data_IF_110184837882
#
_entry.id   IF_110184837882
#
_cell.length_a   1.000
_cell.length_b   1.000
_cell.length_c   1.000
_cell.angle_alpha   90.00
_cell.angle_beta   90.00
_cell.angle_gamma   90.00
#
_symmetry.space_group_name_H-M   'P 1'
#
loop_
_entity.id
_entity.type
_entity.pdbx_description
1 polymer ?
#
# COMPACT_ATOMS: atom_id res chain seq x y z
N UNK A 1 68.31 -75.75 -39.39
CA UNK A 1 67.46 -75.89 -38.54
C UNK A 1 67.29 -74.30 -37.30
N UNK A 2 66.95 -73.42 -37.25
CA UNK A 2 66.71 -72.65 -36.94
C UNK A 2 65.60 -72.20 -35.87
N UNK A 3 65.99 -71.81 -34.91
CA UNK A 3 65.24 -71.51 -33.40
C UNK A 3 64.35 -70.14 -33.55
N UNK A 4 62.81 -70.29 -33.67
CA UNK A 4 61.87 -69.25 -32.97
C UNK A 4 61.28 -69.42 -31.67
N UNK A 5 62.05 -68.89 -30.57
CA UNK A 5 61.10 -68.89 -29.55
C UNK A 5 60.10 -67.60 -29.22
N UNK A 6 58.67 -68.57 -28.74
CA UNK A 6 57.10 -67.70 -28.76
C UNK A 6 57.59 -66.98 -27.78
N UNK A 7 57.14 -65.28 -28.66
CA UNK A 7 56.92 -64.42 -27.31
C UNK A 7 55.80 -64.50 -26.11
N UNK A 8 55.83 -64.17 -24.96
CA UNK A 8 55.28 -63.94 -23.84
C UNK A 8 54.76 -62.28 -23.74
N UNK A 9 53.64 -62.11 -23.95
CA UNK A 9 53.29 -60.88 -23.36
C UNK A 9 53.10 -60.39 -21.78
N UNK A 10 54.11 -59.55 -21.64
CA UNK A 10 54.47 -58.71 -20.51
C UNK A 10 53.92 -57.67 -20.28
N UNK A 11 52.83 -57.73 -18.90
CA UNK A 11 51.88 -56.45 -18.40
C UNK A 11 53.14 -55.97 -17.55
N UNK A 12 52.60 -54.66 -17.92
CA UNK A 12 53.47 -53.53 -16.88
C UNK A 12 52.41 -52.68 -16.40
N UNK A 13 52.14 -52.20 -15.16
CA UNK A 13 51.19 -51.18 -14.69
C UNK A 13 52.51 -49.53 -14.67
N UNK A 14 51.44 -49.25 -15.26
CA UNK A 14 51.60 -47.88 -15.42
C UNK A 14 51.27 -46.91 -14.76
N UNK A 15 51.97 -46.07 -13.26
CA UNK A 15 51.64 -45.48 -12.94
C UNK A 15 50.53 -44.28 -13.04
N UNK A 16 49.14 -43.87 -12.88
CA UNK A 16 48.74 -42.72 -12.80
C UNK A 16 48.80 -41.76 -11.87
N UNK A 17 49.38 -40.85 -12.87
CA UNK A 17 49.77 -39.35 -12.63
C UNK A 17 48.79 -38.35 -12.63
N UNK A 18 48.83 -37.56 -12.23
CA UNK A 18 48.11 -36.15 -12.47
C UNK A 18 46.79 -36.05 -13.22
N UNK A 19 45.78 -35.88 -12.21
CA UNK A 19 44.64 -34.87 -12.84
C UNK A 19 44.31 -34.22 -11.99
N UNK A 20 45.11 -32.93 -12.11
CA UNK A 20 44.53 -31.82 -11.26
C UNK A 20 43.92 -30.93 -11.88
N UNK A 21 42.46 -30.95 -12.26
CA UNK A 21 41.16 -30.25 -12.65
C UNK A 21 40.59 -29.38 -12.31
N UNK A 22 40.15 -28.38 -11.69
CA UNK A 22 39.47 -27.28 -11.48
C UNK A 22 38.43 -27.65 -11.18
N UNK A 23 38.05 -27.51 -10.05
CA UNK A 23 36.38 -27.57 -9.57
C UNK A 23 35.85 -26.03 -10.62
N UNK A 24 35.32 -26.09 -11.05
CA UNK A 24 34.07 -25.20 -12.14
C UNK A 24 33.26 -24.79 -10.68
N UNK A 25 34.07 -23.81 -10.38
CA UNK A 25 33.19 -23.19 -9.64
C UNK A 25 31.73 -22.48 -10.50
N UNK A 26 30.96 -22.90 -9.84
CA UNK A 26 29.42 -22.56 -10.46
C UNK A 26 28.59 -21.37 -10.01
N UNK A 27 29.94 -20.16 -10.76
CA UNK A 27 29.22 -18.81 -10.82
C UNK A 27 28.17 -19.02 -11.44
N UNK A 28 27.13 -19.19 -11.05
CA UNK A 28 25.92 -19.02 -11.20
C UNK A 28 25.71 -17.22 -11.16
N UNK A 29 25.91 -16.45 -11.08
CA UNK A 29 25.25 -15.25 -10.94
C UNK A 29 23.66 -14.94 -10.21
N UNK A 30 24.11 -15.06 -9.10
CA UNK A 30 22.39 -15.04 -8.21
C UNK A 30 22.47 -13.80 -8.94
N UNK A 31 21.18 -13.80 -10.52
CA UNK A 31 20.66 -12.75 -10.65
C UNK A 31 19.49 -12.96 -9.07
N UNK A 32 19.62 -12.24 -8.45
CA UNK A 32 19.01 -12.51 -7.38
C UNK A 32 17.14 -12.34 -7.80
N UNK A 33 16.40 -12.98 -7.15
CA UNK A 33 14.75 -13.22 -7.67
C UNK A 33 14.35 -11.37 -7.46
N UNK A 34 14.42 -10.42 -8.16
CA UNK A 34 13.98 -10.06 -8.08
C UNK A 34 12.10 -9.94 -8.49
N UNK A 35 11.49 -10.09 -7.35
CA UNK A 35 9.77 -11.03 -7.73
C UNK A 35 9.46 -9.88 -8.78
N UNK A 36 9.27 -10.68 -9.65
CA UNK A 36 8.67 -10.53 -10.98
C UNK A 36 6.84 -9.27 -10.17
N UNK A 37 7.57 -7.93 -10.30
CA UNK A 37 6.22 -7.18 -9.77
C UNK A 37 5.37 -7.32 -11.43
N UNK A 38 4.37 -7.90 -11.35
CA UNK A 38 3.37 -7.95 -12.42
C UNK A 38 2.38 -6.32 -11.72
N UNK A 39 2.50 -5.56 -12.64
CA UNK A 39 1.06 -4.40 -11.77
C UNK A 39 -0.32 -5.10 -12.60
N UNK A 40 -1.32 -4.35 -11.32
CA UNK A 40 -2.41 -5.05 -12.03
C UNK A 40 -3.07 -4.12 -13.38
N UNK A 41 -3.81 -4.59 -13.97
CA UNK A 41 -4.42 -4.13 -15.00
C UNK A 41 -4.44 -3.21 -15.14
N UNK A 42 -5.79 -2.58 -15.48
CA UNK A 42 -6.12 -1.07 -15.74
C UNK A 42 -6.39 -0.41 -14.12
N UNK A 43 -6.32 0.50 -13.83
CA UNK A 43 -6.66 0.94 -12.17
C UNK A 43 -8.27 0.76 -11.68
N UNK A 44 -8.31 0.52 -10.04
CA UNK A 44 -9.09 -0.19 -9.29
C UNK A 44 -10.76 0.58 -10.01
N UNK A 45 -11.37 0.07 -10.67
CA UNK A 45 -12.99 0.68 -10.80
C UNK A 45 -13.25 0.51 -9.61
N UNK A 46 -14.49 1.68 -9.26
CA UNK A 46 -15.40 1.56 -8.21
C UNK A 46 -16.94 1.83 -9.24
N UNK A 47 -17.77 0.54 -9.12
CA UNK A 47 -19.00 0.61 -9.95
C UNK A 47 -19.23 1.62 -8.96
N UNK A 48 -20.73 2.53 -9.09
CA UNK A 48 -21.56 2.99 -8.91
C UNK A 48 -22.79 2.66 -8.18
N UNK A 49 -22.52 1.54 -8.62
CA UNK A 49 -24.44 0.15 -8.13
C UNK A 49 -23.00 -0.77 -7.45
N UNK A 50 -22.00 -0.58 -6.84
CA UNK A 50 -21.46 -1.47 -5.84
C UNK A 50 -21.06 -0.69 -4.46
N UNK A 51 -20.99 0.95 -5.34
CA UNK A 51 -20.49 1.42 -3.89
C UNK A 51 -20.93 1.28 -2.29
N UNK A 52 -21.89 0.55 -1.89
CA UNK A 52 -22.63 0.76 -1.03
C UNK A 52 -22.78 -1.00 -0.27
N UNK A 53 -21.94 -1.71 -1.17
CA UNK A 53 -22.10 -3.37 -1.01
C UNK A 53 -20.88 -4.20 -0.61
N UNK A 54 -19.39 -3.24 -0.57
CA UNK A 54 -18.43 -3.41 -0.22
C UNK A 54 -18.09 -4.09 0.91
N UNK A 55 -17.71 -5.40 1.51
CA UNK A 55 -16.53 -5.49 2.59
C UNK A 55 -15.52 -5.21 2.33
N UNK A 56 -15.18 -4.74 3.54
CA UNK A 56 -13.30 -4.39 2.90
C UNK A 56 -12.82 -4.57 4.46
N UNK A 57 -11.49 -4.88 4.84
CA UNK A 57 -10.15 -4.84 5.65
C UNK A 57 -9.16 -3.75 5.76
N UNK A 58 -8.96 -3.63 6.60
CA UNK A 58 -7.80 -2.42 6.86
C UNK A 58 -7.04 -2.98 7.43
N UNK A 59 -5.96 -3.57 7.02
CA UNK A 59 -4.73 -4.39 7.77
C UNK A 59 -3.17 -3.63 7.53
N UNK A 60 -2.82 -3.03 8.65
CA UNK A 60 -1.33 -2.29 8.50
C UNK A 60 -0.32 -2.90 9.54
N UNK A 61 -0.71 -3.91 10.44
CA UNK A 61 -0.03 -4.46 11.48
C UNK A 61 -0.36 -6.10 11.55
N UNK A 62 0.56 -6.86 12.10
CA UNK A 62 0.38 -8.31 12.11
C UNK A 62 0.89 -9.00 11.31
N UNK A 63 0.40 -10.52 10.96
CA UNK A 63 0.92 -11.40 9.53
C UNK A 63 -0.41 -10.70 8.98
N UNK A 64 -0.57 -10.97 7.56
CA UNK A 64 -1.63 -10.65 6.71
C UNK A 64 -2.60 -12.28 6.70
N UNK A 65 -4.35 -11.82 6.96
CA UNK A 65 -4.62 -13.03 6.78
C UNK A 65 -5.38 -13.09 5.86
N UNK A 66 -4.82 -13.44 4.63
CA UNK A 66 -5.86 -13.77 2.94
C UNK A 66 -7.21 -14.26 3.35
N UNK A 67 -7.70 -14.85 4.47
CA UNK A 67 -8.70 -15.72 4.57
C UNK A 67 -10.15 -14.67 5.05
N UNK A 68 -9.39 -13.43 5.44
CA UNK A 68 -10.47 -12.48 5.46
C UNK A 68 -11.39 -12.65 4.81
N UNK A 69 -12.68 -12.52 4.89
CA UNK A 69 -13.48 -12.45 3.65
C UNK A 69 -14.40 -10.95 3.25
N UNK A 70 -13.48 -10.42 2.74
CA UNK A 70 -13.59 -9.32 2.44
C UNK A 70 -13.35 -8.68 0.92
N UNK A 71 -14.18 -8.27 0.33
CA UNK A 71 -14.37 -7.90 -1.31
C UNK A 71 -12.13 -6.97 -1.48
N UNK A 72 -12.61 -6.00 -0.45
CA UNK A 72 -11.26 -4.58 -0.61
C UNK A 72 -10.46 -5.18 0.54
N UNK A 73 -9.17 -4.60 0.27
CA UNK A 73 -7.76 -4.75 1.17
C UNK A 73 -7.28 -3.47 1.09
N UNK A 74 -7.34 -2.41 2.12
CA UNK A 74 -6.31 -1.82 2.60
C UNK A 74 -5.02 -2.10 3.17
N UNK A 75 -3.92 -2.02 2.93
CA UNK A 75 -2.40 -2.53 3.12
C UNK A 75 -1.34 -1.79 3.68
N UNK A 76 -0.15 -1.82 4.49
CA UNK A 76 1.19 -1.31 4.18
C UNK A 76 1.60 -1.69 2.70
N UNK A 77 2.43 -0.87 1.87
CA UNK A 77 2.54 -1.37 0.79
C UNK A 77 4.65 -2.05 1.29
N UNK A 78 4.76 -1.64 2.09
CA UNK A 78 6.37 -1.60 2.33
C UNK A 78 6.22 -3.08 3.21
N UNK A 79 5.68 -3.23 3.86
CA UNK A 79 5.25 -4.63 4.82
C UNK A 79 4.90 -5.65 3.89
N UNK A 80 4.02 -5.35 2.69
CA UNK A 80 2.92 -6.28 2.56
C UNK A 80 4.04 -6.77 1.25
N UNK A 81 4.23 -8.21 0.68
CA UNK A 81 5.28 -8.96 -0.04
C UNK A 81 4.07 -8.82 -1.69
N UNK A 82 5.05 -8.90 -2.34
CA UNK A 82 4.30 -9.01 -3.91
C UNK A 82 3.56 -10.49 -3.98
N UNK A 83 4.34 -11.43 -3.74
CA UNK A 83 3.56 -12.94 -3.53
C UNK A 83 2.08 -12.74 -2.21
N UNK A 84 2.06 -11.86 -1.42
CA UNK A 84 0.49 -11.77 -0.86
C UNK A 84 0.00 -11.19 -1.60
N UNK A 85 0.39 -10.19 -2.14
CA UNK A 85 -1.18 -9.20 -3.20
C UNK A 85 -1.26 -10.17 -4.16
N UNK A 86 -0.37 -11.06 -5.20
CA UNK A 86 -0.84 -11.50 -5.98
C UNK A 86 -2.09 -12.37 -5.70
N UNK A 87 -1.69 -13.48 -3.66
CA UNK A 87 -2.52 -14.47 -3.42
C UNK A 87 -4.10 -14.05 -3.44
N UNK A 88 -3.79 -12.28 -2.47
CA UNK A 88 -5.62 -11.80 -2.70
C UNK A 88 -5.95 -11.38 -4.07
N UNK A 89 -5.36 -11.10 -5.07
CA UNK A 89 -5.62 -10.92 -6.48
C UNK A 89 -6.25 -12.26 -6.92
N UNK A 90 -5.73 -13.15 -6.87
CA UNK A 90 -6.17 -14.30 -6.83
C UNK A 90 -7.42 -14.83 -6.99
N UNK A 91 -8.04 -14.24 -5.58
CA UNK A 91 -9.12 -14.58 -4.86
C UNK A 91 -9.89 -13.26 -5.43
N UNK A 92 -9.86 -12.82 -6.23
CA UNK A 92 -10.45 -11.44 -6.82
C UNK A 92 -10.55 -9.96 -6.05
N UNK A 93 -9.56 -9.86 -4.64
CA UNK A 93 -9.60 -9.00 -3.86
C UNK A 93 -9.13 -7.97 -4.76
N UNK A 94 -9.81 -6.45 -4.28
CA UNK A 94 -9.33 -5.10 -4.69
C UNK A 94 -8.27 -5.08 -3.64
N UNK A 95 -7.14 -4.53 -4.19
CA UNK A 95 -5.91 -3.58 -3.35
C UNK A 95 -5.63 -2.20 -3.20
N UNK A 96 -5.49 -1.88 -1.56
CA UNK A 96 -5.63 -0.55 -2.06
C UNK A 96 -4.15 -0.65 -1.12
N UNK A 97 -3.50 0.35 -1.48
CA UNK A 97 -1.88 0.57 -0.68
C UNK A 97 -1.84 2.05 0.52
N UNK A 98 -2.14 2.26 1.40
CA UNK A 98 -1.77 3.20 2.29
C UNK A 98 -0.55 3.73 2.36
N UNK A 99 -0.71 5.17 1.50
CA UNK A 99 0.67 5.92 1.46
C UNK A 99 0.77 7.43 2.51
N UNK A 100 1.73 7.58 3.22
CA UNK A 100 1.82 9.05 4.06
C UNK A 100 1.90 9.86 3.21
N UNK A 101 1.56 11.07 2.88
CA UNK A 101 1.73 11.93 1.66
C UNK A 101 2.52 13.28 2.62
N UNK A 102 1.40 13.76 3.78
CA UNK A 102 1.95 14.68 4.74
C UNK A 102 2.74 14.58 5.69
N UNK A 103 3.36 13.14 5.71
CA UNK A 103 4.34 13.06 6.72
C UNK A 103 5.52 11.60 6.82
N UNK A 104 6.57 12.27 7.22
CA UNK A 104 7.76 10.90 6.90
C UNK A 104 8.32 10.53 8.53
N UNK A 105 8.63 9.05 8.50
CA UNK A 105 9.29 8.61 9.84
C UNK A 105 10.57 8.68 9.62
N UNK A 106 10.94 8.19 10.94
CA UNK A 106 12.62 8.46 10.57
C UNK A 106 12.95 7.13 10.11
N UNK A 107 11.78 5.79 10.03
CA UNK A 107 12.36 4.64 9.62
C UNK A 107 12.01 4.31 8.19
N UNK A 108 11.02 5.26 7.73
CA UNK A 108 10.82 4.92 6.32
C UNK A 108 11.67 4.66 5.40
N UNK A 109 11.85 3.73 4.54
CA UNK A 109 12.75 3.80 3.59
C UNK A 109 13.08 4.70 2.62
N UNK A 110 12.93 5.66 2.62
CA UNK A 110 12.81 6.69 1.71
C UNK A 110 13.04 8.24 3.00
N UNK A 111 13.23 8.35 4.02
CA UNK A 111 12.97 9.00 4.51
C UNK A 111 14.12 10.32 4.47
N UNK A 112 15.37 9.47 4.24
CA UNK A 112 16.35 10.03 3.77
C UNK A 112 16.25 11.24 2.46
N UNK A 113 15.46 11.07 1.51
CA UNK A 113 15.31 11.47 0.43
C UNK A 113 14.52 12.93 0.37
N UNK A 114 13.69 13.11 1.47
CA UNK A 114 13.37 14.16 2.19
C UNK A 114 14.27 15.60 2.60
N UNK A 115 14.26 16.55 2.10
CA UNK A 115 15.31 17.73 2.74
C UNK A 115 15.33 17.89 4.30
N UNK A 116 15.61 18.47 4.61
CA UNK A 116 15.44 18.76 6.26
C UNK A 116 15.11 19.77 6.19
N UNK A 117 14.97 21.08 5.27
CA UNK A 117 14.52 22.32 5.06
C UNK A 117 12.72 21.91 4.75
N UNK A 118 11.95 20.90 4.22
CA UNK A 118 10.70 20.31 4.45
C UNK A 118 10.14 19.60 5.24
N UNK A 119 11.00 19.37 6.51
CA UNK A 119 10.82 18.76 7.66
C UNK A 119 10.33 19.54 8.49
N UNK A 120 9.04 19.59 9.13
CA UNK A 120 8.49 20.13 10.34
C UNK A 120 8.43 19.69 11.46
N UNK A 121 7.50 19.95 12.36
CA UNK A 121 7.18 19.25 13.84
C UNK A 121 6.89 17.81 13.64
N UNK A 122 7.18 17.57 15.09
CA UNK A 122 6.64 16.13 15.20
C UNK A 122 4.87 15.52 14.90
N UNK A 123 5.18 14.52 14.21
CA UNK A 123 3.68 14.23 13.20
C UNK A 123 2.75 13.68 14.62
N UNK A 124 1.46 12.73 14.22
CA UNK A 124 0.67 11.99 14.49
C UNK A 124 1.32 10.67 14.98
N UNK A 125 2.18 9.79 14.31
CA UNK A 125 2.40 9.48 14.47
C UNK A 125 4.01 9.02 15.09
N UNK A 126 4.62 8.31 15.99
CA UNK A 126 6.09 7.84 16.58
C UNK A 126 7.23 8.31 15.66
N UNK A 127 7.79 8.91 15.90
CA UNK A 127 9.19 9.28 15.24
C UNK A 127 8.71 10.14 13.79
N UNK A 128 7.22 10.68 13.63
CA UNK A 128 7.00 11.54 12.58
C UNK A 128 7.22 12.66 12.32
N UNK A 129 7.62 13.08 11.33
CA UNK A 129 7.79 14.48 10.92
C UNK A 129 6.97 14.98 9.97
N UNK A 130 5.98 16.16 10.33
CA UNK A 130 5.00 16.54 9.03
C UNK A 130 5.92 17.26 8.03
N UNK A 131 5.40 17.69 6.77
CA UNK A 131 6.13 17.82 5.78
C UNK A 131 5.59 19.09 4.74
N UNK A 132 6.24 20.43 4.66
CA UNK A 132 6.21 21.60 4.01
C UNK A 132 5.46 20.72 2.48
N UNK A 133 3.96 20.94 2.53
CA UNK A 133 3.04 20.56 1.56
C UNK A 133 3.67 21.54 0.11
N UNK A 134 3.61 22.88 0.72
CA UNK A 134 4.13 23.46 -0.26
C UNK A 134 5.33 23.71 -1.52
N UNK A 135 6.38 22.89 -1.07
CA UNK A 135 7.40 22.45 -1.58
C UNK A 135 7.61 21.01 -2.62
N UNK A 136 6.41 21.17 -3.16
CA UNK A 136 5.62 20.15 -4.48
C UNK A 136 7.05 19.57 -4.65
N UNK A 137 7.94 20.29 -5.39
CA UNK A 137 9.03 20.12 -6.43
C UNK A 137 9.95 18.59 -5.71
N UNK A 138 10.44 19.71 -4.24
CA UNK A 138 10.66 18.69 -3.34
C UNK A 138 10.43 16.93 -2.98
N UNK A 139 9.21 17.15 -2.79
CA UNK A 139 8.22 15.46 -1.87
C UNK A 139 8.00 14.70 -3.94
N UNK A 140 7.23 15.23 -4.86
CA UNK A 140 6.46 14.96 -6.18
C UNK A 140 7.72 13.51 -6.32
N UNK A 141 8.79 13.77 -6.51
CA UNK A 141 9.65 12.58 -6.77
C UNK A 141 9.45 11.08 -6.09
N UNK A 142 9.81 11.65 -4.59
CA UNK A 142 9.46 10.48 -3.66
C UNK A 142 8.45 10.19 -3.40
N UNK A 143 7.11 11.05 -3.33
CA UNK A 143 5.95 10.59 -3.60
C UNK A 143 5.52 9.84 -4.63
N UNK A 144 5.90 9.91 -6.01
CA UNK A 144 5.73 9.23 -6.93
C UNK A 144 6.46 8.02 -6.92
N UNK A 145 7.69 7.50 -6.60
CA UNK A 145 8.16 6.20 -6.08
C UNK A 145 7.21 5.66 -5.05
N UNK A 146 7.13 6.34 -4.16
CA UNK A 146 5.95 5.31 -3.45
C UNK A 146 5.09 5.37 -3.49
N UNK A 147 4.45 5.80 -5.05
CA UNK A 147 3.12 5.03 -5.48
C UNK A 147 3.62 4.20 -6.75
N UNK A 148 4.43 4.35 -7.47
CA UNK A 148 5.41 3.30 -8.36
C UNK A 148 5.67 2.02 -7.18
N UNK A 149 6.06 1.64 -5.97
CA UNK A 149 6.50 0.85 -5.36
C UNK A 149 4.74 -0.13 -5.11
N UNK A 150 3.45 0.70 -4.90
CA UNK A 150 2.52 0.33 -4.89
C UNK A 150 1.61 -0.57 -6.41
N UNK A 151 1.95 0.09 -7.01
CA UNK A 151 1.73 -0.19 -8.32
C UNK A 151 2.34 -1.54 -8.90
N UNK A 152 3.99 -1.66 -8.72
CA UNK A 152 4.92 -2.64 -8.93
C UNK A 152 3.88 -3.98 -7.94
N UNK A 153 3.87 -3.93 -6.74
CA UNK A 153 3.00 -4.28 -5.98
C UNK A 153 1.90 -5.28 -5.81
N UNK A 154 1.22 -4.96 -6.85
CA UNK A 154 0.30 -5.20 -7.39
C UNK A 154 -1.06 -4.42 -7.20
N UNK A 155 -1.05 -3.29 -6.97
CA UNK A 155 -2.09 -2.25 -6.30
C UNK A 155 -2.97 -1.66 -7.01
N UNK A 156 -3.90 -1.09 -7.18
CA UNK A 156 -4.81 -0.60 -8.06
C UNK A 156 -5.15 0.83 -7.47
N UNK A 157 -4.96 0.79 -6.51
CA UNK A 157 -5.65 2.16 -5.87
C UNK A 157 -4.32 2.45 -4.48
N UNK A 158 -4.64 3.14 -4.59
CA UNK A 158 -3.48 4.25 -3.00
C UNK A 158 -4.81 5.26 -2.18
N UNK A 159 -4.58 5.12 -1.12
CA UNK A 159 -5.34 6.17 0.23
C UNK A 159 -4.18 6.90 0.73
N UNK A 160 -4.47 7.89 0.45
CA UNK A 160 -3.41 9.04 0.70
C UNK A 160 -3.48 9.47 2.32
N UNK A 161 -3.14 8.95 3.30
CA UNK A 161 -2.93 9.24 4.49
C UNK A 161 -1.57 10.50 5.06
N UNK A 162 -2.42 11.33 6.49
CA UNK A 162 -1.49 12.49 6.57
C UNK A 162 -2.01 13.74 6.09
N UNK A 163 -2.98 13.72 4.88
CA UNK A 163 -3.10 14.49 4.09
C UNK A 163 -3.71 15.84 4.35
N UNK A 164 -3.89 16.34 5.70
CA UNK A 164 -4.34 17.25 6.45
C UNK A 164 -4.05 17.48 7.14
N UNK A 165 -2.46 18.26 7.53
CA UNK A 165 -1.17 18.80 7.60
C UNK A 165 -1.79 20.39 8.15
N UNK A 166 -2.76 21.07 7.00
CA UNK A 166 -3.06 22.59 7.36
C UNK A 166 -4.04 22.33 8.88
N UNK A 167 -4.39 21.05 9.22
CA UNK A 167 -5.30 21.02 10.82
C UNK A 167 -4.68 20.83 11.55
N UNK A 168 -2.91 20.85 11.59
CA UNK A 168 -2.51 20.34 12.65
C UNK A 168 -1.28 21.48 12.86
N UNK A 169 -0.03 21.23 14.36
CA UNK A 169 0.87 21.97 14.06
C UNK A 169 2.23 21.52 13.46
N UNK A 170 2.02 21.79 12.46
CA UNK A 170 2.86 21.19 11.14
C UNK A 170 4.71 21.98 11.44
N UNK A 171 4.57 23.12 12.35
CA UNK A 171 5.79 24.22 12.26
C UNK A 171 5.67 25.00 10.73
N UNK A 172 4.87 24.82 9.86
CA UNK A 172 4.63 25.55 8.88
C UNK A 172 3.19 26.34 8.71
N UNK A 173 3.09 27.63 8.40
CA UNK A 173 1.81 28.08 8.08
C UNK A 173 1.14 27.83 6.72
N UNK A 174 0.73 26.25 7.19
CA UNK A 174 -0.08 25.89 5.97
C UNK A 174 -1.21 26.39 6.07
N UNK A 175 -2.09 26.55 4.84
CA UNK A 175 -3.47 26.56 5.22
C UNK A 175 -4.48 26.06 4.29
N UNK A 176 -5.78 26.11 4.08
CA UNK A 176 -6.32 25.76 3.61
C UNK A 176 -6.20 25.17 2.18
N UNK A 177 -5.65 26.12 1.32
CA UNK A 177 -5.56 26.32 0.11
C UNK A 177 -4.46 25.40 -0.41
N UNK A 178 -3.07 25.86 0.42
CA UNK A 178 -2.13 24.77 0.22
C UNK A 178 -2.36 23.34 0.52
N UNK A 179 -3.13 22.76 1.34
CA UNK A 179 -3.77 21.24 1.41
C UNK A 179 -4.09 20.75 0.27
N UNK A 180 -5.03 21.64 -0.01
CA UNK A 180 -6.10 21.28 -1.08
C UNK A 180 -5.56 21.21 -3.12
N UNK A 181 -4.70 21.82 -2.71
CA UNK A 181 -3.61 22.15 -3.94
C UNK A 181 -2.69 21.13 -4.22
N UNK A 182 -2.43 20.62 -3.20
CA UNK A 182 -0.98 19.13 -2.49
C UNK A 182 -2.11 18.23 -3.02
N UNK A 183 -3.62 17.97 -2.46
CA UNK A 183 -4.27 16.77 -2.38
C UNK A 183 -4.85 16.45 -3.49
N UNK A 184 -4.95 17.43 -4.58
CA UNK A 184 -5.24 17.50 -5.91
C UNK A 184 -4.27 16.92 -6.67
N UNK A 185 -3.26 17.54 -6.57
CA UNK A 185 -1.84 17.30 -7.13
C UNK A 185 -1.58 15.78 -6.89
N UNK A 186 -1.54 15.19 -5.98
CA UNK A 186 -1.78 13.85 -5.53
C UNK A 186 -2.48 13.18 -6.65
N UNK A 187 -3.73 13.31 -6.02
CA UNK A 187 -4.55 12.50 -6.84
C UNK A 187 -4.33 12.61 -8.44
N UNK A 188 -3.89 13.31 -9.26
CA UNK A 188 -3.43 13.69 -10.58
C UNK A 188 -2.24 12.72 -10.56
N UNK A 189 -0.95 12.57 -9.48
CA UNK A 189 0.52 11.95 -9.90
C UNK A 189 -0.39 10.30 -9.85
N UNK A 190 -1.18 10.04 -8.97
CA UNK A 190 -1.83 8.67 -8.66
C UNK A 190 -2.50 8.17 -9.91
N UNK A 191 -3.16 8.69 -10.37
CA UNK A 191 -3.92 8.28 -11.94
C UNK A 191 -3.02 8.74 -13.19
N UNK A 192 -1.69 9.13 -13.08
CA UNK A 192 -0.60 9.09 -14.01
C UNK A 192 0.18 8.01 -13.97
N UNK A 193 0.35 6.79 -12.77
CA UNK A 193 0.39 6.02 -12.26
C UNK A 193 -0.44 4.48 -12.63
N UNK A 194 -1.68 5.11 -13.17
CA UNK A 194 -2.41 4.37 -12.89
C UNK A 194 -2.83 3.47 -11.54
N UNK A 195 -3.09 4.54 -10.77
CA UNK A 195 -3.56 4.25 -9.17
C UNK A 195 -5.07 4.58 -9.50
N UNK A 196 -5.91 4.35 -8.77
CA UNK A 196 -6.62 5.15 -7.87
C UNK A 196 -6.78 5.61 -7.03
N UNK A 197 -6.93 6.89 -6.84
CA UNK A 197 -6.90 7.59 -5.90
C UNK A 197 -8.06 7.96 -4.76
N UNK A 198 -7.85 7.47 -3.67
CA UNK A 198 -8.48 7.73 -2.04
C UNK A 198 -8.02 8.58 -1.51
N UNK A 199 -8.49 9.88 -0.17
CA UNK A 199 -8.55 10.35 0.66
C UNK A 199 -8.93 9.74 2.42
N UNK A 200 -8.11 9.31 2.91
CA UNK A 200 -8.32 8.91 4.57
C UNK A 200 -8.41 10.64 5.14
N UNK A 201 -9.53 10.67 5.75
CA UNK A 201 -9.88 11.35 6.50
C UNK A 201 -10.05 13.13 5.56
N UNK A 202 -9.30 14.15 6.18
CA UNK A 202 -8.99 15.30 5.89
C UNK A 202 -10.69 15.99 5.30
N UNK A 203 -11.66 15.67 6.54
CA UNK A 203 -13.00 15.69 6.66
C UNK A 203 -13.14 17.22 6.54
N UNK A 204 -12.59 18.65 6.80
CA UNK A 204 -13.31 19.62 6.25
C UNK A 204 -13.13 19.88 4.72
N UNK A 205 -11.93 19.09 4.26
CA UNK A 205 -12.17 19.55 2.34
C UNK A 205 -12.76 18.40 1.58
N UNK A 206 -13.51 17.54 2.19
CA UNK A 206 -14.11 16.52 1.28
C UNK A 206 -14.55 17.12 0.33
N UNK A 207 -15.60 18.06 0.54
CA UNK A 207 -16.75 18.80 -0.46
C UNK A 207 -15.93 18.92 -1.62
N UNK A 208 -14.27 20.18 -1.54
CA UNK A 208 -13.96 20.23 -2.11
C UNK A 208 -12.93 19.21 -3.18
N UNK A 209 -12.78 18.11 -2.65
CA UNK A 209 -11.61 16.96 -2.91
C UNK A 209 -12.95 15.98 -3.77
N UNK A 210 -13.87 16.00 -3.52
CA UNK A 210 -15.14 14.74 -3.64
C UNK A 210 -14.89 14.67 -5.49
N UNK A 211 -14.23 15.79 -6.34
CA UNK A 211 -14.18 15.10 -7.58
C UNK A 211 -12.91 14.63 -8.16
N UNK A 212 -11.70 15.30 -7.51
CA UNK A 212 -10.89 14.77 -7.46
C UNK A 212 -9.86 13.16 -6.95
N UNK A 213 -11.30 12.51 -6.11
CA UNK A 213 -11.07 11.22 -5.51
C UNK A 213 -12.05 10.43 -6.02
N UNK A 214 -11.60 9.42 -6.32
CA UNK A 214 -12.70 7.87 -6.11
C UNK A 214 -13.18 7.31 -5.33
N UNK A 215 -13.12 7.62 -4.05
CA UNK A 215 -13.13 6.95 -2.75
C UNK A 215 -12.64 7.87 -1.48
N UNK A 216 -13.33 7.49 -0.20
CA UNK A 216 -13.09 7.92 0.78
C UNK A 216 -12.76 6.60 1.87
N UNK A 217 -12.07 7.51 2.51
CA UNK A 217 -11.39 6.13 4.25
C UNK A 217 -11.91 7.32 5.07
N UNK A 218 -12.68 6.77 5.93
CA UNK A 218 -12.81 7.73 7.12
C UNK A 218 -12.70 7.04 8.69
N UNK A 219 -11.95 7.38 9.49
CA UNK A 219 -11.81 7.28 11.15
C UNK A 219 -12.76 7.78 11.51
N UNK A 220 -13.93 7.17 12.52
CA UNK A 220 -14.50 7.94 13.50
C UNK A 220 -15.60 8.69 13.12
N UNK A 221 -16.25 8.85 12.46
CA UNK A 221 -17.02 9.92 11.74
C UNK A 221 -18.35 9.82 12.38
N UNK A 222 -18.43 8.79 13.67
CA UNK A 222 -19.67 8.57 14.04
C UNK A 222 -19.74 9.11 15.46
N UNK A 223 -17.98 8.71 16.31
CA UNK A 223 -17.72 9.13 17.34
C UNK A 223 -17.56 10.63 17.32
N UNK A 224 -17.00 11.44 15.97
CA UNK A 224 -17.11 12.56 16.09
C UNK A 224 -18.24 13.57 15.53
N UNK A 225 -19.25 12.40 15.39
CA UNK A 225 -20.51 13.21 14.53
C UNK A 225 -20.19 14.19 13.31
N UNK A 226 -19.28 13.97 12.12
CA UNK A 226 -18.85 14.25 11.24
C UNK A 226 -19.42 13.15 9.76
N UNK A 227 -19.96 12.39 9.95
CA UNK A 227 -20.49 11.17 8.69
C UNK A 227 -21.14 11.86 7.84
N UNK A 228 -22.03 12.85 7.51
CA UNK A 228 -22.76 13.66 6.93
C UNK A 228 -21.88 14.51 5.77
N UNK A 229 -20.66 14.92 6.58
CA UNK A 229 -19.37 15.40 5.46
C UNK A 229 -19.01 14.61 4.66
N UNK A 230 -19.59 13.08 4.93
CA UNK A 230 -18.72 12.20 3.55
C UNK A 230 -19.64 12.28 2.50
N UNK A 231 -21.18 12.38 2.20
CA UNK A 231 -21.97 12.54 1.44
C UNK A 231 -21.44 13.01 0.68
N UNK A 232 -20.83 13.91 -0.17
CA UNK A 232 -19.65 14.32 -1.21
C UNK A 232 -19.45 12.78 -2.21
N UNK A 233 -18.84 12.13 -1.22
CA UNK A 233 -18.71 10.99 -2.00
C UNK A 233 -19.71 9.72 -2.34
N UNK A 234 -20.42 9.64 -1.03
CA UNK A 234 -21.58 8.37 -1.16
C UNK A 234 -22.51 8.86 -2.04
N UNK A 235 -23.25 10.07 -2.23
CA UNK A 235 -23.88 10.30 -3.09
C UNK A 235 -23.54 10.49 -4.76
N UNK A 236 -22.03 10.61 -4.83
CA UNK A 236 -21.60 10.42 -6.06
C UNK A 236 -21.43 9.00 -6.69
N UNK A 237 -22.14 7.91 -5.67
CA UNK A 237 -21.47 7.19 -6.25
C UNK A 237 -20.41 6.00 -5.89
N UNK A 238 -19.69 7.05 -5.07
CA UNK A 238 -18.08 6.38 -4.99
C UNK A 238 -18.13 5.89 -3.79
N UNK A 239 -17.37 4.81 -2.83
CA UNK A 239 -17.34 4.10 -2.21
C UNK A 239 -16.82 4.85 -0.67
N UNK A 240 -17.28 4.64 0.23
CA UNK A 240 -17.14 5.24 1.95
C UNK A 240 -16.45 4.23 2.46
N UNK A 241 -15.57 3.69 2.96
CA UNK A 241 -15.18 2.81 3.42
C UNK A 241 -14.51 3.82 4.93
N UNK A 242 -15.45 2.94 6.11
CA UNK A 242 -15.49 3.96 7.47
C UNK A 242 -15.33 3.20 8.54
N UNK A 243 -14.27 3.72 9.53
CA UNK A 243 -13.75 2.80 10.65
C UNK A 243 -14.37 3.23 11.86
N UNK A 244 -14.76 2.65 12.62
CA UNK A 244 -14.80 3.14 14.55
C UNK A 244 -13.83 2.08 15.23
N UNK A 245 -13.18 2.45 16.04
CA UNK A 245 -12.58 2.08 17.09
C UNK A 245 -13.26 1.98 18.53
N UNK A 246 -14.39 2.42 18.54
CA UNK A 246 -15.00 2.53 19.92
C UNK A 246 -16.57 2.32 19.34
N UNK A 247 -17.82 1.61 20.34
CA UNK A 247 -18.91 1.15 20.43
C UNK A 247 -18.78 0.15 19.71
N UNK A 248 -20.09 -0.49 19.48
CA UNK A 248 -20.99 -1.54 18.57
C UNK A 248 -21.04 -1.64 17.73
N UNK A 249 -21.14 -2.09 16.79
CA UNK A 249 -21.67 -2.37 15.25
C UNK A 249 -23.03 -2.42 15.52
N UNK A 250 -23.89 -3.13 16.08
CA UNK A 250 -25.15 -2.82 16.65
C UNK A 250 -25.84 -1.23 16.73
N UNK A 251 -25.06 -0.49 17.24
CA UNK A 251 -25.31 1.15 17.24
C UNK A 251 -25.03 1.74 15.98
N UNK A 252 -23.65 2.19 15.77
CA UNK A 252 -23.27 2.65 14.39
C UNK A 252 -23.64 1.88 13.30
N UNK A 253 -23.65 1.08 13.31
CA UNK A 253 -23.87 0.43 11.37
C UNK A 253 -25.12 1.02 11.24
N UNK A 254 -26.42 1.14 11.99
CA UNK A 254 -27.51 1.98 11.57
C UNK A 254 -27.69 2.58 11.48
N UNK A 255 -26.53 3.89 11.46
CA UNK A 255 -26.29 5.38 10.94
C UNK A 255 -25.15 5.10 9.72
N UNK A 256 -24.55 4.40 9.92
CA UNK A 256 -23.52 4.43 8.69
C UNK A 256 -23.87 3.69 7.47
N UNK A 257 -24.60 2.84 7.61
CA UNK A 257 -25.54 2.13 6.30
C UNK A 257 -26.55 2.89 5.62
N UNK A 258 -26.92 3.83 6.34
CA UNK A 258 -28.05 4.96 6.09
C UNK A 258 -26.83 5.87 5.26
N UNK A 259 -26.35 6.18 5.36
CA UNK A 259 -25.29 7.09 4.76
C UNK A 259 -24.70 6.43 3.67
N UNK A 260 -24.83 4.85 3.54
CA UNK A 260 -23.82 4.10 2.36
C UNK A 260 -22.70 3.92 2.46
N UNK A 261 -22.26 3.91 3.98
CA UNK A 261 -20.47 3.24 4.14
C UNK A 261 -20.75 1.64 4.10
N UNK A 262 -19.54 1.69 3.57
CA UNK A 262 -18.99 0.30 4.00
C UNK A 262 -18.00 0.45 5.68
N UNK A 263 -18.95 -0.40 6.45
CA UNK A 263 -18.26 0.12 7.94
C UNK A 263 -17.64 -1.14 8.64
N UNK A 264 -16.67 -0.72 9.25
CA UNK A 264 -16.12 -2.11 9.97
C UNK A 264 -15.81 -0.81 11.39
N UNK A 265 -15.68 -2.44 12.33
CA UNK A 265 -15.33 -1.78 13.79
C UNK A 265 -13.94 -2.54 13.95
N UNK A 266 -12.92 -1.99 14.11
CA UNK A 266 -11.63 -2.42 14.45
C UNK A 266 -10.90 -1.94 15.81
N UNK A 267 -9.53 -2.62 16.27
CA UNK A 267 -8.63 -2.03 16.92
C UNK A 267 -7.96 -1.21 16.69
N UNK A 268 -7.35 -0.47 17.39
CA UNK A 268 -6.47 0.59 16.50
C UNK A 268 -4.92 0.24 16.40
N UNK A 269 -5.25 -1.15 16.54
CA UNK A 269 -3.90 -1.98 16.32
C UNK A 269 -3.61 -2.23 14.66
N UNK A 270 -4.63 -2.12 13.79
CA UNK A 270 -4.80 -2.96 12.71
C UNK A 270 -4.48 -4.39 12.00
N UNK A 271 -4.82 -4.62 12.97
CA UNK A 271 -4.27 -5.97 12.60
C UNK A 271 -5.69 -7.13 12.01
N UNK A 272 -5.53 -8.29 11.82
CA UNK A 272 -6.57 -8.82 10.87
C UNK A 272 -8.06 -8.73 11.97
N UNK A 273 -8.03 -8.38 13.02
CA UNK A 273 -9.15 -8.56 13.89
C UNK A 273 -10.34 -7.32 13.35
N UNK A 274 -11.42 -7.66 13.11
CA UNK A 274 -12.66 -6.46 12.51
C UNK A 274 -13.74 -7.11 12.83
N UNK A 275 -15.17 -6.36 13.00
CA UNK A 275 -16.26 -6.72 12.79
C UNK A 275 -17.56 -5.70 11.47
N UNK A 276 -17.39 -6.15 10.72
CA UNK A 276 -17.93 -6.06 9.67
C UNK A 276 -19.58 -5.28 10.00
N UNK A 277 -19.70 -4.44 9.17
CA UNK A 277 -21.64 -3.82 9.35
C UNK A 277 -22.11 -4.79 8.34
N UNK A 278 -23.05 -5.32 8.42
CA UNK A 278 -23.79 -5.90 7.62
C UNK A 278 -23.80 -5.01 6.25
N UNK A 279 -24.55 -5.50 5.21
CA UNK A 279 -24.67 -5.20 3.66
C UNK A 279 -26.68 -4.75 3.30
N UNK A 280 -26.59 -3.56 3.22
CA UNK A 280 -27.71 -3.58 2.85
C UNK A 280 -28.91 -4.19 1.81
#
# INVERSE_FOLDING_TARGET
MRIRPRRRVAVRPLRRALSASVALVLLVPAYGCRPELTPPGAPTAWPAAQARHWQWQWQLSGPLDPAVDAHVFLLDPVATTAAQTAELRSRDRRLICQVNVGSVRSDDPDASRFPQVVRGAAGRRPDSRWLDVRSWDALRTVLADRFRLCRGKGFGAVALFDADGYAARTGFALDFDDQLLFNRRLAELARSLSLSPGLVNDVPQLAALAPDFDFAVNEECVRLAQCAKLLPFSDAGKPVFHVEYTGSTDDFCVTTVGYGFASIRKDRTLDASREPCPLP
#
